data_IF_492766171190
#
_entry.id   IF_492766171190
#
_cell.length_a   1.000
_cell.length_b   1.000
_cell.length_c   1.000
_cell.angle_alpha   90.00
_cell.angle_beta   90.00
_cell.angle_gamma   90.00
#
_symmetry.space_group_name_H-M   'P 1'
#
loop_
_entity.id
_entity.type
_entity.pdbx_description
1 polymer ?
#
# COMPACT_ATOMS: atom_id res chain seq x y z
N UNK A 1 29.14 -73.51 28.83
CA UNK A 1 28.31 -72.61 28.42
C UNK A 1 27.89 -71.35 28.55
N UNK A 2 28.23 -71.07 30.08
CA UNK A 2 27.70 -69.41 30.43
C UNK A 2 28.56 -68.52 30.64
N UNK A 3 29.64 -68.59 29.91
CA UNK A 3 30.75 -67.00 30.31
C UNK A 3 30.99 -66.84 28.76
N UNK A 4 30.19 -67.36 27.38
CA UNK A 4 29.68 -66.66 26.60
C UNK A 4 28.86 -65.44 26.19
N UNK A 5 27.60 -65.40 26.58
CA UNK A 5 26.80 -65.18 26.76
C UNK A 5 26.98 -63.04 27.36
N UNK A 6 28.40 -63.31 28.33
CA UNK A 6 28.44 -62.22 29.14
C UNK A 6 29.53 -62.13 27.64
N UNK A 7 30.43 -62.20 27.02
CA UNK A 7 31.56 -61.57 26.30
C UNK A 7 30.68 -61.05 25.16
N UNK A 8 29.26 -61.74 24.76
CA UNK A 8 28.49 -61.03 23.78
C UNK A 8 27.99 -60.38 24.64
N UNK A 9 27.40 -59.96 25.27
CA UNK A 9 27.07 -58.79 25.72
C UNK A 9 27.84 -57.67 25.55
N UNK A 10 29.19 -57.45 26.15
CA UNK A 10 30.34 -56.57 26.11
C UNK A 10 30.52 -56.24 24.88
N UNK A 11 30.81 -57.29 23.78
CA UNK A 11 30.85 -56.90 22.75
C UNK A 11 29.63 -56.15 22.17
N UNK A 12 28.48 -56.47 22.03
CA UNK A 12 27.42 -55.46 21.96
C UNK A 12 27.23 -53.83 22.30
N UNK A 13 28.06 -54.08 23.84
CA UNK A 13 28.09 -52.69 24.39
C UNK A 13 29.26 -51.91 24.17
N UNK A 14 30.19 -52.13 23.71
CA UNK A 14 31.45 -51.63 23.15
C UNK A 14 30.82 -51.02 20.96
N UNK A 15 30.12 -52.26 20.83
CA UNK A 15 29.83 -51.65 19.35
C UNK A 15 28.63 -50.66 19.34
N UNK A 16 27.92 -50.57 20.12
CA UNK A 16 27.11 -49.76 20.35
C UNK A 16 26.99 -48.65 20.63
N UNK A 17 28.37 -47.94 21.58
CA UNK A 17 29.27 -47.10 21.85
C UNK A 17 29.80 -46.09 20.70
N UNK A 18 30.24 -46.82 19.77
CA UNK A 18 30.72 -46.42 18.80
C UNK A 18 30.20 -45.81 17.51
N UNK A 19 29.06 -46.08 17.81
CA UNK A 19 27.92 -45.52 16.37
C UNK A 19 26.85 -44.57 16.58
N UNK A 20 27.44 -43.65 17.69
CA UNK A 20 26.86 -42.09 18.46
C UNK A 20 27.84 -41.16 17.91
N UNK A 21 28.72 -41.57 17.56
CA UNK A 21 29.67 -40.09 17.56
C UNK A 21 30.07 -39.53 16.21
N UNK A 22 29.64 -40.49 14.82
CA UNK A 22 28.80 -39.55 14.33
C UNK A 22 27.78 -40.40 13.26
N UNK A 23 26.61 -39.33 13.09
CA UNK A 23 25.36 -39.54 12.87
C UNK A 23 25.15 -39.58 11.40
N UNK A 24 26.13 -39.85 10.63
CA UNK A 24 26.43 -40.43 8.99
C UNK A 24 25.92 -39.06 8.90
N UNK A 25 25.94 -37.91 9.65
CA UNK A 25 25.35 -36.77 8.69
C UNK A 25 26.58 -36.18 7.93
N UNK A 26 27.35 -36.16 7.09
CA UNK A 26 28.31 -34.93 6.22
C UNK A 26 27.27 -33.78 5.40
N UNK A 27 26.12 -33.86 6.36
CA UNK A 27 25.27 -32.56 5.81
C UNK A 27 24.97 -31.68 6.60
N UNK A 28 26.08 -31.55 7.38
CA UNK A 28 26.25 -30.34 8.36
C UNK A 28 26.72 -28.73 7.03
N UNK A 29 26.15 -28.17 6.77
CA UNK A 29 26.00 -26.69 5.57
C UNK A 29 26.64 -26.06 6.46
N UNK A 30 28.05 -25.85 6.23
CA UNK A 30 28.52 -24.63 7.57
C UNK A 30 27.81 -23.35 6.94
N UNK A 31 27.10 -22.67 7.99
CA UNK A 31 25.96 -21.60 7.53
C UNK A 31 27.19 -20.15 8.62
N UNK A 32 27.25 -19.04 8.07
CA UNK A 32 27.33 -17.60 8.55
C UNK A 32 26.15 -17.58 8.74
N UNK A 33 26.28 -16.05 9.76
CA UNK A 33 25.48 -15.26 10.49
C UNK A 33 25.51 -14.68 9.67
N UNK A 34 24.06 -14.19 9.04
CA UNK A 34 24.18 -13.17 7.85
C UNK A 34 23.99 -11.65 9.02
N UNK A 35 23.36 -10.39 8.29
CA UNK A 35 23.30 -9.41 9.22
C UNK A 35 21.67 -8.81 8.08
N UNK A 36 20.79 -8.57 8.78
CA UNK A 36 19.85 -7.20 8.17
C UNK A 36 19.98 -6.08 8.50
N UNK A 37 19.35 -5.14 8.04
CA UNK A 37 18.90 -3.88 7.70
C UNK A 37 17.75 -3.34 9.04
N UNK A 38 18.32 -2.08 9.32
CA UNK A 38 16.70 -1.58 10.33
C UNK A 38 16.59 -0.26 9.74
N UNK A 39 15.64 -0.23 8.54
CA UNK A 39 15.28 0.87 8.21
C UNK A 39 14.10 1.70 8.68
N UNK A 40 14.15 2.79 9.11
CA UNK A 40 13.44 3.86 9.99
C UNK A 40 12.62 5.10 9.18
N UNK A 41 11.28 5.24 8.62
CA UNK A 41 11.11 6.02 8.53
C UNK A 41 11.13 7.39 9.39
N UNK A 42 11.32 8.48 8.51
CA UNK A 42 11.76 9.48 9.00
C UNK A 42 10.11 10.42 9.95
N UNK A 43 9.83 10.83 10.65
CA UNK A 43 9.06 11.69 10.78
C UNK A 43 8.36 12.68 10.08
N UNK A 44 7.37 13.00 9.60
CA UNK A 44 6.73 13.17 8.22
C UNK A 44 7.22 13.64 7.03
N UNK A 45 8.40 12.16 6.87
CA UNK A 45 8.27 11.51 5.59
C UNK A 45 7.18 11.06 4.77
N UNK A 46 7.10 10.73 3.76
CA UNK A 46 5.74 10.48 2.87
C UNK A 46 6.10 9.04 3.09
N UNK A 47 4.67 8.10 3.26
CA UNK A 47 4.83 6.93 3.09
C UNK A 47 4.45 6.09 2.05
N UNK A 48 4.70 6.96 0.88
CA UNK A 48 4.22 6.18 -0.30
C UNK A 48 4.51 7.43 -1.62
N UNK A 49 4.64 6.99 -2.55
CA UNK A 49 4.94 7.64 -4.21
C UNK A 49 4.12 9.01 -4.49
N UNK A 50 3.27 9.56 -4.31
CA UNK A 50 2.33 10.95 -4.53
C UNK A 50 2.91 10.95 -6.42
N UNK A 51 1.94 10.52 -6.85
CA UNK A 51 2.71 11.04 -8.70
C UNK A 51 2.62 12.25 -8.51
N UNK A 52 1.34 12.59 -8.48
CA UNK A 52 1.09 14.48 -8.43
C UNK A 52 2.46 15.32 -7.89
N UNK A 53 2.50 14.94 -7.04
CA UNK A 53 3.36 16.00 -6.13
C UNK A 53 5.11 15.54 -6.30
N UNK A 54 5.32 14.05 -7.51
CA UNK A 54 6.80 13.72 -7.17
C UNK A 54 7.97 14.75 -7.47
N UNK A 55 7.46 15.87 -8.02
CA UNK A 55 8.71 16.68 -8.26
C UNK A 55 9.10 17.59 -6.83
N UNK A 56 7.91 17.66 -5.62
CA UNK A 56 8.41 17.89 -4.60
C UNK A 56 8.50 16.70 -3.71
N UNK A 57 8.85 15.64 -4.26
CA UNK A 57 8.84 14.06 -3.57
C UNK A 57 9.87 14.39 -2.43
N UNK A 58 10.02 14.14 -1.21
CA UNK A 58 11.60 13.94 -0.24
C UNK A 58 11.09 12.80 0.24
N UNK A 59 11.51 11.76 0.21
CA UNK A 59 11.93 10.19 0.68
C UNK A 59 12.51 10.42 2.00
N UNK A 60 12.61 10.33 3.10
CA UNK A 60 13.25 10.84 3.98
C UNK A 60 13.62 9.38 5.28
N UNK A 61 14.79 8.68 5.51
CA UNK A 61 14.28 7.07 5.91
C UNK A 61 16.37 7.12 6.43
N UNK A 62 16.26 6.30 7.84
CA UNK A 62 17.17 5.94 8.44
C UNK A 62 17.85 4.33 7.96
N UNK A 63 19.09 4.03 7.79
CA UNK A 63 19.52 2.47 7.64
C UNK A 63 20.70 2.31 8.55
N UNK A 64 20.19 1.77 9.41
CA UNK A 64 20.80 0.88 10.66
C UNK A 64 21.04 -0.44 10.45
N UNK A 65 21.99 -1.19 11.55
CA UNK A 65 21.44 -2.46 11.79
C UNK A 65 20.52 -3.10 12.77
N UNK A 66 20.20 -3.51 12.34
CA UNK A 66 18.76 -4.41 13.15
C UNK A 66 19.44 -5.92 13.61
N UNK A 67 20.17 -6.99 12.90
CA UNK A 67 20.99 -8.11 13.28
C UNK A 67 22.26 -7.94 12.64
N UNK A 68 23.04 -8.46 13.29
CA UNK A 68 24.80 -8.75 12.30
C UNK A 68 25.88 -7.59 12.82
N UNK A 69 26.79 -8.08 12.66
CA UNK A 69 27.50 -7.20 12.57
C UNK A 69 28.55 -6.93 11.12
N UNK A 70 27.68 -6.26 10.15
CA UNK A 70 28.40 -6.02 9.12
C UNK A 70 29.65 -4.73 8.91
N UNK A 71 30.69 -4.69 8.06
CA UNK A 71 31.45 -3.70 8.17
C UNK A 71 31.03 -2.53 7.44
N UNK A 72 30.23 -2.88 6.67
CA UNK A 72 29.75 -1.67 5.73
C UNK A 72 28.47 -2.20 4.50
N UNK A 73 28.02 -1.24 4.42
CA UNK A 73 26.64 -1.67 3.75
C UNK A 73 26.82 -1.15 2.32
N UNK A 74 25.93 -0.90 0.88
CA UNK A 74 25.56 -0.72 0.02
C UNK A 74 23.77 -0.70 0.07
N UNK A 75 23.46 1.02 -0.25
CA UNK A 75 22.42 0.96 -0.42
C UNK A 75 21.92 0.78 -1.88
N UNK A 76 20.58 0.13 -1.87
CA UNK A 76 20.21 -0.10 -3.44
C UNK A 76 19.05 0.00 -3.25
N UNK A 77 18.78 0.19 -4.72
CA UNK A 77 17.08 -0.18 -4.81
C UNK A 77 16.69 -0.75 -6.31
N UNK A 78 15.76 -1.39 -5.91
CA UNK A 78 14.29 -1.78 -7.49
C UNK A 78 13.70 -0.74 -7.66
N UNK A 79 13.04 -0.90 -9.03
CA UNK A 79 11.96 -0.41 -9.27
C UNK A 79 10.80 -1.14 -9.99
N UNK A 80 9.68 -1.07 -9.59
CA UNK A 80 8.92 -2.68 -10.18
C UNK A 80 8.07 -1.57 -10.74
N UNK A 81 7.58 -1.86 -12.12
CA UNK A 81 6.35 -1.46 -12.95
C UNK A 81 4.97 -2.48 -12.35
N UNK A 82 3.94 -1.79 -12.24
CA UNK A 82 2.61 -2.25 -12.11
C UNK A 82 2.77 -3.50 -13.28
N UNK A 83 2.91 -3.70 -14.30
CA UNK A 83 3.43 -4.48 -15.35
C UNK A 83 3.78 -5.40 -14.65
N UNK A 84 4.56 -5.49 -13.98
CA UNK A 84 5.81 -6.51 -13.46
C UNK A 84 6.81 -6.24 -14.00
N UNK A 85 7.76 -5.47 -14.79
CA UNK A 85 8.49 -5.63 -15.39
C UNK A 85 9.72 -4.73 -13.89
N UNK A 86 10.56 -5.54 -13.57
CA UNK A 86 11.96 -4.93 -12.52
C UNK A 86 13.03 -4.27 -12.88
N UNK A 87 13.38 -3.33 -12.88
CA UNK A 87 14.52 -2.64 -12.82
C UNK A 87 15.25 -2.72 -12.03
N UNK A 88 16.87 -2.91 -12.25
CA UNK A 88 17.81 -2.61 -11.34
C UNK A 88 18.10 -4.11 -10.99
N UNK A 89 19.28 -4.13 -9.92
CA UNK A 89 19.25 -3.20 -9.27
C UNK A 89 20.41 -2.19 -8.90
N UNK A 90 20.55 -1.11 -8.40
CA UNK A 90 21.05 0.15 -8.73
C UNK A 90 21.74 0.31 -7.52
N UNK A 91 22.62 0.97 -7.39
CA UNK A 91 23.59 1.30 -6.14
C UNK A 91 22.90 3.04 -6.15
N UNK A 92 22.89 3.05 -5.29
CA UNK A 92 22.28 4.41 -4.60
C UNK A 92 23.42 5.43 -4.02
N UNK A 93 24.16 4.26 -3.08
CA UNK A 93 25.14 4.83 -2.04
C UNK A 93 25.95 3.64 -1.80
N UNK A 94 27.66 3.90 -1.40
CA UNK A 94 28.17 2.36 -1.44
C UNK A 94 29.23 2.30 -0.61
N UNK A 95 29.89 1.33 0.02
CA UNK A 95 30.43 1.13 1.17
C UNK A 95 30.45 1.85 2.38
N UNK A 96 28.88 2.35 2.60
CA UNK A 96 28.74 3.57 4.24
C UNK A 96 29.24 2.26 5.00
N UNK A 97 29.96 3.11 6.46
CA UNK A 97 30.79 2.57 7.43
C UNK A 97 29.83 2.67 8.50
N UNK A 98 28.78 4.21 8.58
CA UNK A 98 28.34 4.96 9.79
C UNK A 98 27.21 4.35 10.25
N UNK A 99 26.81 4.12 10.82
CA UNK A 99 25.47 3.54 11.23
C UNK A 99 24.71 4.35 12.68
N UNK A 100 23.12 4.90 12.52
CA UNK A 100 22.09 4.63 11.45
C UNK A 100 22.75 6.03 10.23
N UNK A 101 22.75 5.48 8.81
CA UNK A 101 23.02 6.55 7.87
C UNK A 101 21.34 7.36 7.47
N UNK A 102 21.65 8.64 7.41
CA UNK A 102 20.44 9.12 7.23
C UNK A 102 19.97 9.64 5.19
N UNK A 103 18.93 9.43 5.03
CA UNK A 103 19.05 9.39 3.68
C UNK A 103 17.77 10.72 3.48
N UNK A 104 17.94 11.17 2.28
CA UNK A 104 16.99 11.79 1.88
C UNK A 104 16.88 11.85 0.26
N UNK A 105 16.07 11.02 -0.62
CA UNK A 105 16.01 10.46 -1.45
C UNK A 105 14.45 11.47 -2.60
N UNK A 106 15.04 12.53 -3.46
CA UNK A 106 14.19 12.95 -4.57
C UNK A 106 14.04 12.23 -5.49
N UNK A 107 12.41 12.63 -5.86
CA UNK A 107 12.19 12.45 -6.81
C UNK A 107 12.55 12.73 -8.41
N UNK A 108 13.91 13.20 -8.48
CA UNK A 108 14.65 13.54 -9.56
C UNK A 108 15.74 12.82 -9.45
N UNK A 109 16.16 12.26 -7.85
CA UNK A 109 16.96 11.39 -7.86
C UNK A 109 16.78 9.90 -8.22
N UNK A 110 15.15 9.54 -7.98
CA UNK A 110 14.67 7.99 -8.36
C UNK A 110 14.81 8.36 -9.99
N UNK A 111 13.79 9.05 -10.54
CA UNK A 111 14.49 9.55 -12.10
C UNK A 111 15.50 8.88 -12.39
N UNK A 112 16.40 9.45 -11.99
CA UNK A 112 18.18 9.73 -12.98
C UNK A 112 18.63 8.46 -12.33
N UNK A 113 18.18 7.49 -10.96
CA UNK A 113 18.79 6.13 -10.77
C UNK A 113 18.46 5.34 -11.84
N UNK A 114 17.74 5.08 -12.53
CA UNK A 114 17.13 4.19 -13.59
C UNK A 114 17.10 4.55 -14.75
N UNK A 115 17.68 4.07 -15.79
CA UNK A 115 18.18 4.30 -17.30
C UNK A 115 16.62 4.14 -17.85
N UNK A 116 15.41 3.26 -17.17
CA UNK A 116 14.52 3.25 -17.93
C UNK A 116 13.37 3.96 -17.52
N UNK A 117 14.12 5.20 -16.74
CA UNK A 117 13.19 6.53 -16.37
C UNK A 117 13.85 7.40 -16.98
N UNK A 118 12.93 8.48 -18.01
CA UNK A 118 13.26 9.41 -18.21
C UNK A 118 12.86 11.04 -17.83
N UNK A 119 11.54 10.69 -17.42
CA UNK A 119 10.87 11.66 -16.56
C UNK A 119 9.32 10.95 -15.53
N UNK A 120 8.80 11.54 -15.07
CA UNK A 120 7.82 11.64 -14.34
C UNK A 120 6.83 11.06 -14.73
N UNK A 121 6.69 10.63 -16.18
CA UNK A 121 5.79 10.01 -17.09
C UNK A 121 5.67 8.90 -17.17
N UNK A 122 6.96 8.54 -17.19
CA UNK A 122 7.68 6.68 -17.16
C UNK A 122 7.04 6.37 -15.82
N UNK A 123 6.59 6.87 -14.42
CA UNK A 123 6.30 6.19 -13.55
C UNK A 123 4.47 5.84 -13.37
N UNK A 124 3.97 5.36 -13.20
CA UNK A 124 2.62 4.60 -12.94
C UNK A 124 1.79 4.45 -11.72
N UNK A 125 0.77 4.52 -11.50
CA UNK A 125 -0.21 4.03 -10.02
C UNK A 125 0.11 2.83 -10.26
N UNK A 126 0.78 2.25 -8.75
CA UNK A 126 1.02 1.07 -8.81
C UNK A 126 2.03 0.47 -9.16
N UNK A 127 3.37 1.21 -9.57
CA UNK A 127 4.45 1.04 -9.25
C UNK A 127 5.34 1.01 -8.08
N UNK A 128 6.19 0.58 -7.70
CA UNK A 128 6.90 -0.16 -6.41
C UNK A 128 8.47 0.30 -6.31
N UNK A 129 8.66 1.19 -5.73
CA UNK A 129 10.40 1.79 -5.28
C UNK A 129 10.69 0.53 -3.98
N UNK A 130 11.68 0.20 -4.55
CA UNK A 130 11.70 -0.63 -3.49
C UNK A 130 13.28 -0.75 -2.88
N UNK A 131 13.61 -0.23 -1.27
CA UNK A 131 14.86 0.29 -1.17
C UNK A 131 15.12 -1.04 -0.42
N UNK A 132 16.46 -1.27 -0.08
CA UNK A 132 17.23 -2.43 0.43
C UNK A 132 18.98 -2.40 0.52
N UNK A 133 19.65 -3.15 1.21
CA UNK A 133 20.84 -3.20 1.20
C UNK A 133 21.71 -4.28 0.96
N UNK A 134 23.02 -4.11 0.46
CA UNK A 134 24.19 -5.40 0.75
C UNK A 134 24.74 -5.16 1.70
N UNK A 135 24.99 -5.89 2.37
CA UNK A 135 25.93 -5.61 3.49
C UNK A 135 27.48 -6.23 2.91
N UNK A 136 28.24 -5.72 3.90
CA UNK A 136 30.05 -6.39 3.33
C UNK A 136 30.23 -6.76 4.77
N UNK A 137 31.26 -7.62 5.04
CA UNK A 137 31.97 -8.71 6.64
C UNK A 137 33.19 -8.40 6.64
N UNK A 138 33.52 -8.68 7.38
CA UNK A 138 35.02 -8.68 7.81
C UNK A 138 35.98 -9.39 6.63
N UNK A 139 35.34 -10.99 6.76
CA UNK A 139 35.97 -11.71 5.33
C UNK A 139 35.54 -10.91 3.86
N UNK A 140 35.10 -9.97 3.93
CA UNK A 140 34.67 -9.17 2.75
C UNK A 140 33.51 -10.34 1.75
N UNK A 141 33.00 -11.34 2.30
CA UNK A 141 31.31 -11.90 1.56
C UNK A 141 30.78 -10.61 1.66
N UNK A 142 29.68 -11.09 0.92
CA UNK A 142 28.28 -9.80 0.53
C UNK A 142 27.05 -10.63 1.05
N UNK A 143 26.19 -10.06 1.77
CA UNK A 143 25.01 -10.56 1.75
C UNK A 143 24.02 -9.76 0.97
N UNK A 144 23.27 -9.86 0.36
CA UNK A 144 22.23 -9.29 -0.38
C UNK A 144 21.05 -9.45 0.31
N UNK A 145 19.88 -8.15 0.44
CA UNK A 145 18.81 -8.79 1.68
C UNK A 145 17.82 -9.32 0.44
N UNK A 146 17.76 -8.67 -0.70
CA UNK A 146 16.89 -9.08 -1.95
C UNK A 146 17.34 -9.97 -2.67
N UNK A 147 17.07 -11.13 -3.42
CA UNK A 147 17.45 -11.26 -4.44
C UNK A 147 17.21 -10.87 -5.99
N UNK A 148 17.77 -11.29 -6.84
CA UNK A 148 17.73 -10.66 -8.26
C UNK A 148 15.84 -10.76 -8.60
N UNK A 149 15.25 -11.24 -8.27
CA UNK A 149 13.33 -11.11 -8.39
C UNK A 149 13.11 -9.64 -7.65
N UNK A 150 13.82 -9.06 -6.80
CA UNK A 150 13.46 -8.47 -5.58
C UNK A 150 12.35 -8.64 -4.29
N UNK A 151 12.57 -10.10 -4.42
CA UNK A 151 12.23 -11.07 -3.07
C UNK A 151 13.35 -11.02 -2.25
N UNK A 152 12.68 -11.27 -0.50
CA UNK A 152 13.95 -11.76 0.24
C UNK A 152 14.50 -12.86 -0.09
N UNK A 153 15.62 -12.20 0.15
CA UNK A 153 17.17 -13.57 0.03
C UNK A 153 17.76 -14.09 1.67
N UNK A 154 16.36 -14.00 2.56
CA UNK A 154 16.78 -14.45 3.68
C UNK A 154 15.82 -15.17 4.46
N UNK A 155 15.10 -16.22 5.38
CA UNK A 155 14.19 -16.99 5.77
C UNK A 155 13.16 -15.78 6.24
N UNK A 156 12.28 -15.30 5.34
CA UNK A 156 11.40 -14.54 5.72
C UNK A 156 10.30 -14.56 6.33
N UNK A 157 9.50 -15.87 6.66
CA UNK A 157 8.77 -15.81 7.73
C UNK A 157 8.85 -15.47 9.04
N UNK A 158 10.43 -16.17 9.88
CA UNK A 158 10.52 -15.57 11.06
C UNK A 158 10.50 -13.83 11.08
N UNK A 159 11.67 -13.69 10.22
CA UNK A 159 12.47 -12.00 10.22
C UNK A 159 11.12 -11.44 9.62
N UNK A 160 9.98 -11.10 8.56
CA UNK A 160 9.29 -10.21 8.83
C UNK A 160 8.09 -10.17 9.59
N UNK A 161 8.16 -11.50 10.57
CA UNK A 161 7.44 -11.02 11.75
C UNK A 161 7.56 -10.63 12.83
N UNK A 162 9.08 -10.04 12.79
CA UNK A 162 9.70 -9.84 13.86
C UNK A 162 9.36 -7.79 14.01
N UNK A 163 8.84 -7.64 15.21
CA UNK A 163 8.53 -6.09 14.95
C UNK A 163 9.63 -4.62 15.12
N UNK A 164 10.96 -5.64 15.57
CA UNK A 164 12.12 -4.49 16.26
C UNK A 164 12.93 -4.00 14.81
N UNK A 165 12.86 -4.49 13.70
CA UNK A 165 13.57 -3.35 12.65
C UNK A 165 13.03 -3.90 11.35
N UNK A 166 12.98 -3.14 10.42
CA UNK A 166 12.76 -3.26 8.76
C UNK A 166 13.84 -3.53 8.39
N UNK A 167 13.41 -4.56 7.74
CA UNK A 167 14.55 -5.04 6.24
C UNK A 167 14.54 -4.55 4.55
N UNK A 168 13.36 -3.99 4.47
CA UNK A 168 13.47 -3.03 3.61
C UNK A 168 12.29 -2.05 3.30
N UNK A 169 12.14 -0.77 2.64
CA UNK A 169 11.18 -0.16 2.44
C UNK A 169 10.58 -0.25 1.16
N UNK A 170 9.43 -0.60 1.07
CA UNK A 170 8.90 -0.86 -0.29
C UNK A 170 7.86 0.36 -0.37
N UNK A 171 7.58 1.66 -1.29
CA UNK A 171 6.93 2.68 -1.41
C UNK A 171 6.18 2.49 -2.53
N UNK A 172 5.22 2.60 -2.30
CA UNK A 172 3.80 2.24 -3.90
C UNK A 172 4.14 3.48 -3.97
N UNK A 173 3.23 3.85 -5.53
CA UNK A 173 3.22 4.91 -6.34
C UNK A 173 1.87 5.11 -6.26
N UNK A 174 1.04 6.25 -5.70
CA UNK A 174 -0.54 6.18 -6.02
C UNK A 174 -0.62 8.02 -5.93
N UNK A 175 -1.90 8.06 -5.93
CA UNK A 175 -1.95 9.64 -5.83
C UNK A 175 -2.92 9.73 -4.12
N UNK A 176 -2.50 10.86 -3.41
CA UNK A 176 -2.58 11.55 -2.25
C UNK A 176 -4.80 11.59 -2.65
N UNK A 177 -5.39 10.83 -2.01
CA UNK A 177 -6.72 10.72 -2.10
C UNK A 177 -7.10 11.51 -0.64
N UNK A 178 -7.69 12.49 -0.58
CA UNK A 178 -8.50 13.38 0.47
C UNK A 178 -9.71 13.60 0.26
N UNK A 179 -11.24 12.93 0.25
CA UNK A 179 -12.13 13.32 -0.12
C UNK A 179 -13.06 12.80 0.91
N UNK A 180 -12.00 12.83 2.58
CA UNK A 180 -12.75 12.38 3.26
C UNK A 180 -13.48 13.81 4.40
N UNK A 181 -14.22 13.94 4.81
CA UNK A 181 -15.29 15.12 5.51
C UNK A 181 -16.79 14.83 5.41
N UNK A 182 -17.21 15.64 6.14
CA UNK A 182 -18.47 15.98 5.85
C UNK A 182 -19.31 17.46 4.87
N UNK A 183 -19.63 16.59 4.15
CA UNK A 183 -20.16 17.97 3.08
C UNK A 183 -21.48 18.35 2.71
N UNK A 184 -21.72 19.86 2.24
CA UNK A 184 -23.30 19.82 2.28
C UNK A 184 -23.59 19.71 0.52
N UNK A 185 -24.58 19.43 0.64
CA UNK A 185 -25.20 19.11 -0.51
C UNK A 185 -26.27 20.21 -1.18
N UNK A 186 -26.21 20.00 -2.77
CA UNK A 186 -28.01 20.65 -3.32
C UNK A 186 -27.96 19.67 -4.42
N UNK A 187 -28.93 19.19 -4.43
CA UNK A 187 -29.64 18.38 -5.06
C UNK A 187 -30.90 18.75 -6.12
N UNK A 188 -31.03 18.29 -7.36
CA UNK A 188 -31.75 18.71 -8.25
C UNK A 188 -32.17 17.66 -9.73
N UNK A 189 -33.46 17.70 -9.85
CA UNK A 189 -33.39 16.70 -11.56
C UNK A 189 -33.79 15.74 -10.50
N UNK A 190 -34.23 15.66 -9.24
CA UNK A 190 -34.55 14.21 -9.41
C UNK A 190 -35.55 13.27 -9.36
N UNK A 191 -35.75 11.94 -10.14
CA UNK A 191 -36.59 11.17 -10.69
C UNK A 191 -36.40 9.75 -9.66
N UNK A 192 -37.62 9.29 -9.71
CA UNK A 192 -38.10 7.97 -9.41
C UNK A 192 -38.83 7.20 -9.98
N UNK A 193 -38.34 6.02 -10.43
CA UNK A 193 -38.58 5.18 -10.85
C UNK A 193 -40.18 4.55 -11.21
N UNK A 194 -40.08 4.37 -10.12
CA UNK A 194 -42.13 3.51 -9.68
C UNK A 194 -41.86 4.46 -8.66
N UNK A 195 -41.50 5.51 -8.01
CA UNK A 195 -42.47 6.05 -6.91
C UNK A 195 -44.37 6.62 -6.71
N UNK A 196 -44.92 6.00 -5.86
CA UNK A 196 -46.10 6.47 -5.87
C UNK A 196 -46.30 8.23 -5.21
N UNK A 197 -45.27 8.56 -5.42
CA UNK A 197 -45.46 10.05 -5.11
C UNK A 197 -44.53 10.93 -6.12
N UNK A 198 -45.02 12.44 -6.29
CA UNK A 198 -43.69 13.04 -7.26
C UNK A 198 -42.49 13.22 -6.28
N UNK A 199 -41.53 13.28 -6.85
CA UNK A 199 -39.92 13.98 -6.45
C UNK A 199 -40.37 15.23 -6.14
N UNK A 200 -39.55 16.24 -5.44
CA UNK A 200 -39.52 17.87 -5.38
C UNK A 200 -39.35 18.30 -6.66
N UNK A 201 -40.00 19.26 -6.94
CA UNK A 201 -39.92 20.20 -8.28
C UNK A 201 -38.42 21.04 -7.89
N UNK A 202 -38.40 21.76 -6.56
CA UNK A 202 -36.95 22.72 -6.19
C UNK A 202 -36.19 21.69 -5.34
N UNK A 203 -35.17 22.49 -5.17
CA UNK A 203 -33.63 21.59 -4.49
C UNK A 203 -33.96 21.34 -3.38
N UNK A 204 -33.14 19.77 -2.87
CA UNK A 204 -33.50 19.09 -1.71
C UNK A 204 -31.57 19.83 -1.30
N UNK A 205 -31.58 20.26 -0.16
CA UNK A 205 -30.23 20.55 0.13
C UNK A 205 -30.05 19.44 1.66
N UNK A 206 -28.97 19.23 1.78
CA UNK A 206 -27.96 18.18 3.22
C UNK A 206 -26.93 17.92 3.40
N UNK A 207 -26.54 17.37 4.09
CA UNK A 207 -24.89 16.46 4.20
C UNK A 207 -24.87 15.27 3.74
N UNK A 208 -23.84 15.21 3.29
CA UNK A 208 -22.97 14.03 3.06
C UNK A 208 -21.83 13.87 3.96
N UNK A 209 -21.59 12.65 4.35
CA UNK A 209 -20.27 12.09 4.92
C UNK A 209 -19.96 11.27 4.20
N UNK A 210 -18.47 10.99 3.77
CA UNK A 210 -17.59 10.52 2.79
C UNK A 210 -16.52 10.09 4.03
N UNK A 211 -16.80 8.77 4.72
CA UNK A 211 -15.59 8.48 5.37
C UNK A 211 -14.43 7.62 4.86
N UNK A 212 -13.12 8.19 5.40
CA UNK A 212 -12.32 7.43 4.22
C UNK A 212 -12.15 6.22 5.43
N UNK A 213 -11.62 4.72 4.43
CA UNK A 213 -11.33 3.38 4.65
C UNK A 213 -10.26 3.26 4.40
N UNK A 214 -9.15 4.15 4.28
CA UNK A 214 -8.04 3.86 3.86
C UNK A 214 -7.73 3.51 2.06
N UNK A 215 -6.56 4.19 1.59
CA UNK A 215 -6.14 3.42 0.27
C UNK A 215 -6.89 4.05 -0.83
N UNK A 216 -8.06 6.02 -0.77
CA UNK A 216 -8.55 5.86 -1.39
C UNK A 216 -9.83 5.73 -1.75
N UNK A 217 -10.22 4.67 -0.37
CA UNK A 217 -11.83 3.73 -0.48
C UNK A 217 -12.12 4.61 0.90
N UNK A 218 -13.69 5.35 0.42
CA UNK A 218 -14.57 5.80 0.79
C UNK A 218 -15.57 5.39 1.32
N UNK A 219 -16.59 5.46 2.58
CA UNK A 219 -17.62 4.81 2.59
C UNK A 219 -18.51 6.31 2.95
N UNK A 220 -19.49 6.09 1.88
CA UNK A 220 -20.56 7.54 2.17
C UNK A 220 -21.97 6.92 2.88
N UNK A 221 -22.40 7.63 3.51
CA UNK A 221 -23.45 8.39 4.08
C UNK A 221 -25.28 8.04 3.33
N UNK A 222 -24.98 8.39 1.88
CA UNK A 222 -25.91 8.42 1.21
C UNK A 222 -25.34 8.72 -0.58
N UNK A 223 -25.66 7.68 -1.12
CA UNK A 223 -25.54 7.36 -2.27
C UNK A 223 -26.33 8.04 -3.38
N UNK A 224 -27.76 8.43 -2.69
CA UNK A 224 -28.74 9.29 -3.59
C UNK A 224 -28.98 10.68 -2.76
N UNK A 225 -28.26 11.34 -2.24
CA UNK A 225 -27.89 12.45 -2.16
C UNK A 225 -29.65 13.42 -1.42
N UNK A 226 -30.04 12.86 -0.82
CA UNK A 226 -31.35 13.33 0.07
C UNK A 226 -32.54 12.85 -1.30
N UNK A 227 -32.68 12.13 -2.08
CA UNK A 227 -33.60 11.38 -3.18
C UNK A 227 -34.61 10.62 -1.52
N UNK A 228 -33.97 9.94 -1.08
CA UNK A 228 -35.17 8.54 -0.75
C UNK A 228 -35.68 9.34 1.14
N UNK A 229 -34.68 10.35 1.93
CA UNK A 229 -35.21 11.87 2.73
C UNK A 229 -36.15 12.09 2.05
N UNK A 230 -36.92 12.67 0.87
CA UNK A 230 -37.34 13.85 0.09
C UNK A 230 -38.59 13.00 -0.06
N UNK A 231 -39.50 13.78 -0.27
CA UNK A 231 -41.07 12.83 -1.39
C UNK A 231 -41.52 12.23 -2.52
N UNK A 232 -39.53 11.79 -2.76
CA UNK A 232 -39.57 10.85 -3.62
C UNK A 232 -39.80 9.37 -3.17
N UNK A 233 -39.02 9.15 -1.90
CA UNK A 233 -39.78 7.86 -1.00
C UNK A 233 -39.86 8.24 0.27
N UNK A 234 -39.82 9.15 0.89
CA UNK A 234 -40.01 9.53 2.51
C UNK A 234 -39.31 8.39 3.33
N UNK A 235 -37.72 7.58 2.77
CA UNK A 235 -37.46 7.28 3.96
C UNK A 235 -36.15 7.48 4.64
N UNK A 236 -35.38 6.61 5.32
CA UNK A 236 -34.12 6.96 5.30
C UNK A 236 -32.69 6.88 3.96
N UNK A 237 -31.60 7.21 4.52
CA UNK A 237 -30.87 7.91 3.15
C UNK A 237 -30.38 6.41 2.52
N UNK A 238 -30.04 6.59 1.21
CA UNK A 238 -29.95 5.17 0.51
C UNK A 238 -28.10 4.96 0.78
N UNK A 239 -27.84 4.10 1.83
CA UNK A 239 -26.70 4.03 2.75
C UNK A 239 -26.43 2.32 3.09
N UNK A 240 -25.98 1.69 3.07
CA UNK A 240 -25.35 0.62 4.01
C UNK A 240 -23.78 0.67 4.46
N UNK A 241 -23.54 -0.84 5.21
CA UNK A 241 -21.90 -0.89 5.45
C UNK A 241 -20.91 -1.22 4.04
N UNK A 242 -22.02 -1.34 3.03
CA UNK A 242 -21.05 -1.65 1.56
C UNK A 242 -21.58 -0.20 0.52
N UNK A 243 -22.23 0.99 1.02
CA UNK A 243 -22.23 1.99 0.54
C UNK A 243 -20.80 3.18 0.35
N UNK A 244 -19.99 2.04 -0.75
CA UNK A 244 -18.47 2.87 -0.92
C UNK A 244 -18.50 3.57 -2.37
N UNK A 245 -17.35 4.49 -2.20
CA UNK A 245 -16.74 4.97 -3.82
C UNK A 245 -15.40 4.23 -3.28
N UNK A 246 -14.45 4.55 -4.49
CA UNK A 246 -12.98 4.69 -4.77
C UNK A 246 -12.83 6.28 -5.50
N UNK A 247 -11.13 6.72 -4.94
CA UNK A 247 -10.70 7.50 -5.22
C UNK A 247 -9.41 7.09 -5.70
N UNK A 248 -8.84 6.79 -7.50
CA UNK A 248 -7.74 6.89 -7.99
C UNK A 248 -7.13 7.91 -8.70
N UNK A 249 -6.47 8.74 -8.28
CA UNK A 249 -5.89 9.37 -9.34
C UNK A 249 -6.46 10.48 -9.82
N UNK A 250 -7.62 10.98 -8.93
CA UNK A 250 -8.48 12.05 -9.25
C UNK A 250 -9.71 11.28 -10.19
N UNK A 251 -9.60 10.02 -10.19
CA UNK A 251 -10.62 9.33 -10.68
C UNK A 251 -11.58 8.12 -9.79
N UNK A 252 -12.77 9.37 -9.89
CA UNK A 252 -14.13 8.77 -9.13
C UNK A 252 -14.53 7.57 -9.20
N UNK A 253 -14.96 6.24 -8.69
CA UNK A 253 -15.15 5.46 -9.40
C UNK A 253 -16.35 4.71 -8.22
N UNK A 254 -17.59 5.87 -8.92
CA UNK A 254 -18.84 4.75 -8.03
C UNK A 254 -18.66 3.60 -7.43
N UNK A 255 -19.09 2.68 -6.35
CA UNK A 255 -19.03 1.51 -6.66
C UNK A 255 -20.47 1.00 -5.24
N UNK A 256 -20.66 0.24 -4.78
CA UNK A 256 -20.91 -0.31 -2.99
C UNK A 256 -22.44 -0.06 -3.80
N UNK A 257 -23.24 -0.49 -2.39
CA UNK A 257 -24.56 -1.51 -2.32
C UNK A 257 -25.05 -0.59 -1.66
N UNK A 258 -26.68 -0.06 -1.66
CA UNK A 258 -27.42 0.58 -0.79
C UNK A 258 -28.23 -0.12 0.19
N UNK A 259 -28.73 -0.09 1.07
CA UNK A 259 -29.78 -0.89 2.00
C UNK A 259 -30.77 -1.91 1.36
N UNK A 260 -30.79 -1.48 -0.29
CA UNK A 260 -31.93 -2.35 -0.95
C UNK A 260 -30.99 -3.41 -2.03
N UNK A 261 -29.54 -3.06 -1.92
CA UNK A 261 -28.87 -4.01 -2.61
C UNK A 261 -28.64 -3.33 -4.00
N UNK A 262 -28.68 -2.18 -4.24
CA UNK A 262 -29.14 -1.43 -5.37
C UNK A 262 -27.64 -0.64 -5.68
N UNK A 263 -26.89 -0.73 -7.22
CA UNK A 263 -26.10 -0.04 -7.57
C UNK A 263 -26.13 1.28 -7.80
N UNK A 264 -25.46 2.24 -7.16
CA UNK A 264 -25.37 3.54 -8.05
C UNK A 264 -23.70 3.78 -8.89
N UNK A 265 -24.29 4.39 -9.94
CA UNK A 265 -23.43 5.16 -10.57
C UNK A 265 -23.21 6.79 -11.09
N UNK A 266 -21.75 7.22 -10.44
CA UNK A 266 -21.83 8.31 -10.73
C UNK A 266 -21.20 9.18 -11.77
N UNK A 267 -21.32 10.16 -11.76
CA UNK A 267 -20.18 11.10 -13.44
C UNK A 267 -20.22 12.28 -12.97
N UNK A 268 -18.95 12.63 -12.90
CA UNK A 268 -18.79 13.79 -11.91
C UNK A 268 -18.81 14.95 -13.83
N UNK A 269 -19.55 15.98 -13.30
CA UNK A 269 -19.57 16.93 -14.82
C UNK A 269 -19.16 18.20 -14.68
N UNK A 270 -18.60 18.58 -13.10
CA UNK A 270 -17.51 19.71 -13.02
C UNK A 270 -17.27 19.79 -11.66
N UNK A 271 -15.97 20.53 -11.72
CA UNK A 271 -15.50 20.93 -10.46
C UNK A 271 -14.82 21.82 -10.55
N UNK A 272 -15.41 22.84 -9.48
CA UNK A 272 -15.07 24.47 -9.66
C UNK A 272 -14.78 24.82 -8.04
N UNK A 273 -13.74 24.88 -7.46
CA UNK A 273 -13.04 25.35 -6.54
C UNK A 273 -13.87 24.22 -5.58
N UNK A 274 -14.54 24.73 -4.80
CA UNK A 274 -15.31 24.15 -3.29
C UNK A 274 -16.77 23.32 -4.12
N UNK A 275 -17.28 23.32 -5.11
CA UNK A 275 -18.16 23.00 -5.68
C UNK A 275 -17.69 21.76 -6.80
N UNK A 276 -18.11 20.33 -6.48
CA UNK A 276 -18.32 19.44 -6.99
C UNK A 276 -19.69 18.97 -7.24
N UNK A 277 -20.04 19.00 -8.86
CA UNK A 277 -21.11 18.73 -9.56
C UNK A 277 -20.65 17.07 -10.17
N UNK A 278 -22.34 16.43 -10.16
CA UNK A 278 -22.45 15.27 -10.66
C UNK A 278 -23.64 14.47 -10.65
N UNK A 279 -24.28 13.99 -11.43
CA UNK A 279 -25.25 13.31 -11.92
C UNK A 279 -25.25 11.68 -11.43
N UNK A 280 -25.86 11.31 -10.97
CA UNK A 280 -25.84 10.25 -10.42
C UNK A 280 -27.19 9.10 -11.07
N UNK A 281 -27.51 8.42 -11.26
CA UNK A 281 -28.14 6.63 -11.40
C UNK A 281 -28.03 5.92 -10.64
N UNK A 282 -29.43 4.92 -10.51
CA UNK A 282 -29.11 3.45 -9.26
C UNK A 282 -30.03 2.96 -10.44
N UNK A 283 -29.61 1.67 -10.76
CA UNK A 283 -30.32 -0.16 -11.14
C UNK A 283 -31.52 0.15 -11.21
N UNK A 284 -32.13 0.75 -9.96
CA UNK A 284 -33.30 0.66 -9.57
C UNK A 284 -34.73 1.84 -10.87
N UNK A 285 -33.51 2.47 -11.72
CA UNK A 285 -33.86 3.81 -12.59
C UNK A 285 -34.08 5.14 -11.56
N UNK A 286 -33.55 4.97 -10.71
CA UNK A 286 -34.29 6.64 -9.68
C UNK A 286 -32.64 7.26 -10.41
N UNK A 287 -32.92 8.71 -10.27
CA UNK A 287 -31.49 9.35 -10.44
C UNK A 287 -31.75 10.97 -10.01
N UNK A 288 -30.38 11.76 -10.12
CA UNK A 288 -30.22 13.04 -9.74
C UNK A 288 -29.40 13.77 -10.29
N UNK A 289 -29.25 14.96 -10.31
CA UNK A 289 -27.86 16.12 -10.29
C UNK A 289 -27.77 16.27 -8.77
N UNK A 290 -26.60 16.18 -8.55
CA UNK A 290 -25.90 17.22 -6.97
C UNK A 290 -24.85 17.65 -7.35
N UNK A 291 -24.58 18.88 -6.60
CA UNK A 291 -23.56 20.35 -6.21
C UNK A 291 -22.94 19.51 -5.15
N UNK A 292 -21.88 19.06 -4.97
CA UNK A 292 -21.23 19.07 -3.11
C UNK A 292 -20.57 20.55 -2.98
N UNK A 293 -20.61 20.76 -2.06
CA UNK A 293 -19.78 21.77 -1.24
C UNK A 293 -18.65 21.30 -0.28
N UNK A 294 -17.41 21.30 -0.46
CA UNK A 294 -16.86 20.60 0.32
C UNK A 294 -16.37 20.95 1.93
N UNK A 295 -16.35 20.39 2.87
CA UNK A 295 -16.15 21.24 3.82
C UNK A 295 -15.45 21.94 4.47
N UNK A 296 -16.03 23.15 5.25
CA UNK A 296 -15.31 24.22 5.38
C UNK A 296 -14.94 25.35 4.29
N UNK A 297 -15.63 24.99 2.63
CA UNK A 297 -15.13 25.68 1.52
C UNK A 297 -13.82 25.50 0.72
N UNK A 298 -13.20 24.41 1.47
CA UNK A 298 -11.88 24.12 0.85
C UNK A 298 -12.45 23.74 -0.97
N UNK A 299 -11.29 24.11 -1.85
CA UNK A 299 -11.14 23.30 -3.23
C UNK A 299 -11.19 21.75 -2.75
N UNK A 300 -11.35 21.36 -3.90
CA UNK A 300 -11.42 20.19 -4.13
C UNK A 300 -10.43 19.59 -4.90
N UNK A 301 -9.68 18.76 -4.45
CA UNK A 301 -8.42 18.43 -5.48
C UNK A 301 -9.04 18.07 -6.54
N UNK A 302 -8.03 17.60 -7.92
CA UNK A 302 -8.54 17.95 -9.02
C UNK A 302 -9.19 16.72 -8.68
N UNK A 303 -9.92 15.95 -9.74
CA UNK A 303 -11.04 14.89 -10.19
C UNK A 303 -10.86 14.99 -11.66
N UNK A 304 -11.54 13.82 -12.23
CA UNK A 304 -11.34 14.06 -13.32
C UNK A 304 -13.10 13.62 -13.92
N UNK A 305 -13.36 14.73 -15.16
CA UNK A 305 -14.87 14.51 -15.30
C UNK A 305 -15.24 13.97 -16.66
N UNK A 306 -16.64 14.25 -16.88
CA UNK A 306 -17.05 12.94 -18.51
C UNK A 306 -18.06 13.52 -18.38
#
# INVERSE_FOLDING_TARGET
>A
MKNIYILSLFLALFVLNTSCDDDGGTSAINTTNGALPDFKMVAGSPDFIDLTGITNLNLQFTVGVGVGEPTSFDLKAYYLTVDGDLYGPITLDAGVTEYPKEYSITGTQIIGAFSELNSAADIQVGDVLKFFTSYTFEDGSKLEVLNSKGEPNYYAADFNAYPNFTVKLDYVVSCLSDLGGTHTYVTTNLQAANSPTACPTGEVTGSVTWTDQGGGNYLTSDLGFGQYESSCWNDGPATSGGATFSEVCGEIISGGLDQYGLEYIWVITDVTGPELTMTWTNDYGDSGTVVITREGGLDWPQLFTR
#
